data_IF_945602719419
#
_entry.id   IF_945602719419
#
_cell.length_a   1.000
_cell.length_b   1.000
_cell.length_c   1.000
_cell.angle_alpha   90.00
_cell.angle_beta   90.00
_cell.angle_gamma   90.00
#
_symmetry.space_group_name_H-M   'P 1'
#
loop_
_entity.id
_entity.type
_entity.pdbx_description
1 polymer ?
#
# COMPACT_ATOMS: atom_id res chain seq x y z
N UNK A 1 17.73 -19.36 5.60
CA UNK A 1 16.94 -17.81 5.38
C UNK A 1 16.22 -17.90 3.71
N UNK A 2 15.27 -16.96 3.75
CA UNK A 2 14.69 -16.75 2.35
C UNK A 2 14.79 -15.50 1.55
N UNK A 3 14.58 -15.18 0.35
CA UNK A 3 14.57 -13.86 0.00
C UNK A 3 13.68 -13.22 0.60
N UNK A 4 12.57 -13.07 0.94
CA UNK A 4 11.88 -12.70 1.76
C UNK A 4 12.29 -12.53 3.41
N UNK A 5 12.82 -13.02 4.01
CA UNK A 5 13.18 -12.92 5.50
C UNK A 5 14.83 -11.97 5.11
N UNK A 6 15.74 -12.09 4.08
CA UNK A 6 16.52 -11.63 3.59
C UNK A 6 16.57 -9.94 3.83
N UNK A 7 15.42 -9.53 2.78
CA UNK A 7 15.08 -8.12 2.57
C UNK A 7 13.92 -7.25 4.01
N UNK A 8 13.17 -8.59 4.25
CA UNK A 8 12.98 -8.08 5.89
C UNK A 8 13.48 -7.39 6.97
N UNK A 9 14.76 -8.41 7.13
CA UNK A 9 16.10 -8.17 7.94
C UNK A 9 16.74 -6.96 7.45
N UNK A 10 17.05 -7.18 6.25
CA UNK A 10 17.89 -5.61 5.40
C UNK A 10 16.94 -4.44 5.66
N UNK A 11 16.22 -4.29 5.47
CA UNK A 11 15.41 -3.28 4.91
C UNK A 11 13.80 -2.84 5.97
N UNK A 12 14.53 -3.56 6.75
CA UNK A 12 13.28 -3.56 7.92
C UNK A 12 14.16 -3.18 9.61
N UNK A 13 14.85 -4.47 9.86
CA UNK A 13 15.58 -4.29 11.02
C UNK A 13 16.96 -3.60 10.60
N UNK A 14 17.21 -3.47 9.59
CA UNK A 14 18.35 -2.47 9.12
C UNK A 14 19.92 -3.07 9.17
N UNK A 15 19.73 -4.89 8.89
CA UNK A 15 20.65 -5.57 9.24
C UNK A 15 21.49 -5.25 7.69
N UNK A 16 23.11 -5.34 8.08
CA UNK A 16 24.32 -5.03 6.94
C UNK A 16 23.96 -6.41 6.08
N UNK A 17 24.75 -6.47 4.47
CA UNK A 17 25.14 -7.56 4.34
C UNK A 17 25.88 -8.45 5.38
N UNK A 18 27.21 -7.91 5.61
CA UNK A 18 28.54 -9.16 6.34
C UNK A 18 27.91 -9.27 7.35
N UNK A 19 26.90 -8.92 8.73
CA UNK A 19 25.91 -9.36 9.52
C UNK A 19 25.11 -10.87 9.12
N UNK A 20 23.91 -10.24 8.14
CA UNK A 20 23.36 -11.63 7.58
C UNK A 20 24.23 -12.34 7.18
N UNK A 21 25.64 -12.82 6.53
CA UNK A 21 26.18 -13.35 5.77
C UNK A 21 26.49 -14.40 7.16
N UNK A 22 27.09 -13.09 8.13
CA UNK A 22 27.69 -13.70 9.21
C UNK A 22 26.72 -14.83 10.56
N UNK A 23 25.63 -14.78 10.18
CA UNK A 23 24.32 -15.47 10.99
C UNK A 23 23.64 -16.25 10.14
N UNK A 24 24.36 -16.59 8.91
CA UNK A 24 23.70 -17.50 7.84
C UNK A 24 24.75 -17.88 6.91
N UNK A 25 26.00 -19.36 7.54
CA UNK A 25 27.32 -19.40 7.21
C UNK A 25 26.82 -20.49 5.89
N UNK A 26 25.43 -20.72 5.41
CA UNK A 26 25.42 -21.50 4.24
C UNK A 26 25.09 -20.47 3.39
N UNK A 27 25.35 -19.23 3.35
CA UNK A 27 24.54 -18.02 2.44
C UNK A 27 25.96 -17.79 1.82
N UNK A 28 26.25 -17.07 0.58
CA UNK A 28 27.15 -16.49 -0.10
C UNK A 28 26.49 -15.12 -0.42
N UNK A 29 27.60 -14.08 -0.31
CA UNK A 29 27.32 -12.69 -1.00
C UNK A 29 26.52 -12.69 -2.47
N UNK A 30 27.15 -13.67 -3.45
CA UNK A 30 26.32 -13.78 -4.76
C UNK A 30 24.42 -13.91 -4.57
N UNK A 31 24.19 -14.91 -3.52
CA UNK A 31 22.84 -15.26 -3.38
C UNK A 31 22.53 -13.87 -2.71
N UNK A 32 22.62 -13.35 -2.05
CA UNK A 32 22.42 -11.92 -1.28
C UNK A 32 21.98 -10.82 -2.68
N UNK A 33 22.72 -10.75 -3.29
CA UNK A 33 23.30 -9.59 -4.81
C UNK A 33 21.98 -10.22 -5.70
N UNK A 34 22.00 -11.87 -5.71
CA UNK A 34 20.82 -12.25 -6.86
C UNK A 34 19.31 -12.25 -6.13
N UNK A 35 18.80 -12.36 -4.82
CA UNK A 35 18.06 -12.10 -3.96
C UNK A 35 17.58 -10.68 -4.04
N UNK A 36 18.48 -9.64 -4.07
CA UNK A 36 17.79 -8.28 -4.52
C UNK A 36 17.55 -7.75 -5.38
N UNK A 37 18.23 -8.49 -6.59
CA UNK A 37 18.17 -8.08 -7.97
C UNK A 37 16.80 -8.54 -8.43
N UNK A 38 16.49 -9.89 -8.15
CA UNK A 38 15.11 -10.24 -8.08
C UNK A 38 14.13 -10.10 -7.56
N UNK A 39 14.06 -9.40 -6.15
CA UNK A 39 13.33 -9.42 -5.44
C UNK A 39 12.37 -8.08 -5.81
N UNK A 40 12.27 -7.11 -6.49
CA UNK A 40 11.71 -5.93 -6.73
C UNK A 40 10.34 -5.85 -6.52
N UNK A 41 9.37 -6.63 -6.61
CA UNK A 41 8.13 -6.07 -6.14
C UNK A 41 8.04 -6.40 -4.77
N UNK A 42 8.77 -7.41 -3.58
CA UNK A 42 8.66 -7.34 -2.60
C UNK A 42 9.32 -6.05 -1.66
N UNK A 43 10.83 -5.79 -2.51
CA UNK A 43 10.85 -4.56 -1.87
C UNK A 43 10.29 -2.92 -2.12
N UNK A 44 9.53 -3.22 -3.21
CA UNK A 44 8.10 -2.05 -3.03
C UNK A 44 7.42 -2.37 -2.12
N UNK A 45 6.96 -3.05 -1.78
CA UNK A 45 6.11 -3.61 -0.62
C UNK A 45 6.18 -3.16 0.86
N UNK A 46 7.76 -3.39 0.87
CA UNK A 46 8.53 -3.11 2.27
C UNK A 46 8.59 -1.53 2.03
N UNK A 47 8.87 -1.21 1.19
CA UNK A 47 9.20 0.35 1.00
C UNK A 47 7.47 1.41 1.22
N UNK A 48 6.95 0.67 0.83
CA UNK A 48 5.15 1.60 0.87
C UNK A 48 5.14 1.23 2.25
N UNK A 49 4.93 -0.07 3.13
CA UNK A 49 4.81 0.12 4.32
C UNK A 49 5.43 0.82 5.35
N UNK A 50 7.15 0.76 5.01
CA UNK A 50 8.08 1.49 5.60
C UNK A 50 7.47 3.19 5.64
N UNK A 51 7.27 3.56 4.03
CA UNK A 51 6.88 5.07 4.22
C UNK A 51 5.46 5.55 5.41
N UNK A 52 4.72 4.26 5.38
CA UNK A 52 3.55 4.51 5.68
C UNK A 52 3.51 4.78 7.14
N UNK A 53 4.40 3.86 8.03
CA UNK A 53 4.95 4.15 9.18
C UNK A 53 5.91 5.00 9.77
N UNK A 54 6.34 5.08 9.42
CA UNK A 54 7.55 6.37 9.34
C UNK A 54 6.96 8.26 9.07
N UNK A 55 5.72 8.03 8.72
CA UNK A 55 5.14 9.37 8.42
C UNK A 55 4.33 9.28 9.46
N UNK A 56 4.30 8.53 10.16
CA UNK A 56 3.61 8.46 11.83
C UNK A 56 3.88 8.34 12.77
N UNK A 57 5.49 7.90 12.77
CA UNK A 57 6.08 7.93 13.96
C UNK A 57 6.14 8.79 14.80
N UNK A 58 6.28 8.80 15.74
CA UNK A 58 5.90 9.86 16.97
C UNK A 58 4.91 10.25 16.65
N UNK A 59 4.06 9.87 16.38
CA UNK A 59 2.20 10.76 16.34
C UNK A 59 1.89 9.52 17.92
N UNK A 60 1.37 10.12 18.90
CA UNK A 60 0.23 9.48 19.86
C UNK A 60 -0.53 8.65 19.52
N UNK A 61 -1.34 9.05 18.05
CA UNK A 61 -2.54 8.40 17.86
C UNK A 61 -1.86 6.93 17.28
N UNK A 62 -0.54 6.68 16.98
CA UNK A 62 0.15 5.51 16.28
C UNK A 62 1.05 4.57 17.18
N UNK A 63 1.35 4.82 18.61
CA UNK A 63 1.95 4.31 19.76
C UNK A 63 2.13 2.96 19.76
N UNK A 64 0.39 2.44 19.22
CA UNK A 64 0.63 1.26 19.41
C UNK A 64 1.37 0.16 17.95
N UNK A 65 1.64 0.53 17.02
CA UNK A 65 2.29 0.39 15.64
C UNK A 65 3.48 0.63 16.22
N UNK A 66 3.75 1.94 16.43
CA UNK A 66 5.05 2.18 16.84
C UNK A 66 5.85 1.02 18.15
N UNK A 67 4.98 1.09 19.24
CA UNK A 67 5.23 0.09 20.06
C UNK A 67 5.59 -2.27 19.84
N UNK A 68 5.16 -1.82 19.15
CA UNK A 68 4.56 -3.43 17.93
C UNK A 68 6.23 -3.35 17.26
N UNK A 69 6.65 -2.09 16.76
CA UNK A 69 7.79 -1.89 16.06
C UNK A 69 7.45 -2.49 14.45
N UNK A 70 8.27 -1.87 13.52
CA UNK A 70 8.33 -1.67 11.83
C UNK A 70 8.35 -3.55 11.60
N UNK A 71 8.98 -4.33 11.94
CA UNK A 71 8.16 -5.42 11.54
C UNK A 71 7.22 -6.24 11.69
N UNK A 72 6.43 -5.43 12.70
CA UNK A 72 5.00 -6.21 13.10
C UNK A 72 4.37 -5.74 12.17
N UNK A 73 4.40 -3.93 12.23
CA UNK A 73 3.70 -2.77 11.22
C UNK A 73 4.03 -3.73 9.38
N UNK A 74 4.65 -3.82 9.24
CA UNK A 74 5.06 -4.65 8.15
C UNK A 74 4.23 -6.09 8.26
N UNK A 75 4.29 -6.99 8.50
CA UNK A 75 3.67 -8.49 8.35
C UNK A 75 1.98 -7.86 9.06
N UNK A 76 1.75 -6.83 9.43
CA UNK A 76 0.02 -6.85 9.49
C UNK A 76 -0.47 -5.95 8.21
N UNK A 77 0.81 -5.13 7.23
CA UNK A 77 0.28 -4.48 6.18
C UNK A 77 0.44 -5.16 4.87
N UNK A 78 1.48 -6.67 5.41
CA UNK A 78 1.25 -7.41 4.08
C UNK A 78 0.15 -8.26 4.30
N UNK A 79 -0.60 -8.64 4.84
CA UNK A 79 -1.70 -9.26 5.78
C UNK A 79 -3.18 -8.91 4.96
N UNK A 80 -2.88 -7.33 4.70
CA UNK A 80 -4.07 -6.32 3.95
C UNK A 80 -4.31 -6.61 2.68
N UNK A 81 -5.88 -7.02 2.06
CA UNK A 81 -6.16 -7.70 0.69
C UNK A 81 -5.47 -6.10 0.18
N UNK A 82 -5.18 -6.10 -1.38
CA UNK A 82 -4.97 -4.74 -2.22
C UNK A 82 -6.38 -4.28 -2.71
N UNK A 83 -7.49 -4.22 -2.01
CA UNK A 83 -8.58 -3.97 -1.86
C UNK A 83 -9.11 -2.53 -1.56
N UNK A 84 -9.43 -1.64 -1.33
CA UNK A 84 -9.53 -0.74 -0.58
C UNK A 84 -11.01 -1.22 0.33
N UNK A 85 -10.58 -1.27 1.85
CA UNK A 85 -11.58 -2.03 2.41
C UNK A 85 -13.18 -0.67 2.53
N UNK A 86 -13.53 0.01 2.05
CA UNK A 86 -14.59 0.87 1.50
C UNK A 86 -15.54 0.56 0.53
N UNK A 87 -14.54 0.98 -0.69
CA UNK A 87 -15.43 0.67 -2.09
C UNK A 87 -14.99 -0.69 -3.06
N UNK A 88 -14.09 -1.42 -2.48
CA UNK A 88 -13.50 -2.35 -3.08
C UNK A 88 -13.16 -2.10 -4.26
N UNK A 89 -12.39 -1.03 -4.69
CA UNK A 89 -11.45 -0.41 -5.84
C UNK A 89 -10.04 -1.54 -5.58
N UNK A 90 -9.56 -1.81 -6.43
CA UNK A 90 -8.39 -2.74 -6.60
C UNK A 90 -7.61 -1.94 -6.63
N UNK A 91 -6.14 -2.23 -5.97
CA UNK A 91 -4.78 -1.20 -5.90
C UNK A 91 -4.19 -0.84 -7.29
N UNK A 92 -3.96 -1.73 -8.02
CA UNK A 92 -3.55 -1.70 -9.16
C UNK A 92 -4.60 -0.95 -10.70
N UNK A 93 -6.07 -0.73 -10.08
CA UNK A 93 -6.35 0.36 -11.33
C UNK A 93 -6.21 1.16 -10.95
N UNK A 94 -6.47 1.67 -9.40
CA UNK A 94 -5.27 2.97 -9.22
C UNK A 94 -4.39 3.14 -9.60
N UNK A 95 -3.39 2.88 -9.42
CA UNK A 95 -2.16 2.65 -9.83
C UNK A 95 -1.72 3.05 -11.55
N UNK A 96 -2.63 2.50 -12.08
CA UNK A 96 -2.67 2.59 -13.98
C UNK A 96 -3.59 4.23 -13.80
N UNK A 97 -4.33 4.09 -13.52
CA UNK A 97 -5.29 5.58 -13.23
C UNK A 97 -4.16 6.53 -13.36
N UNK A 98 -3.72 6.59 -12.63
CA UNK A 98 -2.37 7.92 -11.58
C UNK A 98 -1.52 7.76 -12.74
N UNK A 99 -0.34 6.89 -13.27
CA UNK A 99 0.49 6.59 -14.00
C UNK A 99 0.34 7.17 -14.96
N UNK A 100 -1.11 7.35 -15.78
CA UNK A 100 -1.41 7.46 -16.85
C UNK A 100 -2.38 9.13 -17.14
N UNK A 101 -2.17 9.34 -15.48
CA UNK A 101 -3.01 10.75 -15.26
C UNK A 101 -4.21 10.91 -15.97
N UNK A 102 -4.66 10.07 -16.25
CA UNK A 102 -6.33 9.81 -16.34
C UNK A 102 -6.92 10.16 -14.91
N UNK A 103 -6.27 9.76 -13.69
CA UNK A 103 -6.62 10.87 -12.22
C UNK A 103 -5.53 11.20 -11.89
N UNK A 104 -5.33 12.34 -10.99
CA UNK A 104 -4.61 13.18 -10.90
C UNK A 104 -5.11 13.80 -9.41
N UNK A 105 -3.84 14.66 -8.52
CA UNK A 105 -4.52 15.18 -6.78
C UNK A 105 -3.43 16.08 -7.07
N UNK A 106 -3.25 17.55 -6.52
CA UNK A 106 -2.62 18.32 -6.58
C UNK A 106 -0.96 17.89 -5.48
N UNK A 107 -1.38 16.86 -4.18
CA UNK A 107 -0.52 16.45 -3.80
C UNK A 107 0.01 15.57 -3.75
N UNK A 108 -0.11 15.08 -5.19
CA UNK A 108 0.59 13.51 -5.43
C UNK A 108 0.10 12.36 -4.66
N UNK A 109 -0.83 12.07 -4.41
CA UNK A 109 -1.64 10.85 -3.68
C UNK A 109 -2.67 9.95 -4.24
N UNK A 110 -2.82 9.29 -3.99
CA UNK A 110 -4.04 8.27 -4.55
C UNK A 110 -3.97 7.14 -5.21
N UNK A 111 -2.05 7.27 -5.84
CA UNK A 111 -1.59 6.26 -6.60
C UNK A 111 -1.89 4.54 -6.13
N UNK A 112 -1.48 4.90 -4.18
CA UNK A 112 -1.56 3.39 -3.69
C UNK A 112 -2.81 3.39 -3.03
N UNK A 113 -3.02 2.21 -2.20
CA UNK A 113 -4.00 2.07 -0.99
C UNK A 113 -3.27 3.07 0.26
N UNK A 114 -3.93 3.95 1.13
CA UNK A 114 -3.50 4.09 2.13
C UNK A 114 -3.71 3.98 3.40
N UNK A 115 -3.19 4.19 4.68
CA UNK A 115 -3.66 4.23 5.78
C UNK A 115 -4.58 4.57 6.47
N UNK A 116 -6.00 3.72 6.37
CA UNK A 116 -7.51 4.77 7.55
C UNK A 116 -7.72 3.94 8.45
N UNK A 117 -8.88 4.17 9.54
CA UNK A 117 -9.08 4.25 10.55
C UNK A 117 -10.83 4.20 10.34
N UNK A 118 -11.46 3.19 10.91
CA UNK A 118 -12.74 2.68 10.60
C UNK A 118 -13.27 3.42 11.42
N UNK A 119 -12.93 3.66 13.26
CA UNK A 119 -13.41 4.17 14.51
C UNK A 119 -12.35 5.75 13.81
N UNK A 120 -12.73 6.98 13.89
CA UNK A 120 -12.21 8.62 13.73
C UNK A 120 -12.12 8.85 14.80
N UNK A 121 -13.03 8.44 16.00
CA UNK A 121 -13.49 8.58 17.22
C UNK A 121 -12.41 8.63 18.40
N UNK A 122 -12.25 7.09 18.21
CA UNK A 122 -11.35 6.76 19.05
C UNK A 122 -9.36 7.69 18.52
N UNK A 123 -9.34 7.25 17.58
CA UNK A 123 -8.12 8.48 17.32
C UNK A 123 -6.73 7.83 17.12
N UNK A 124 -6.94 6.49 17.17
CA UNK A 124 -5.65 5.21 17.11
C UNK A 124 -5.76 4.38 15.89
N UNK A 125 -4.47 4.24 15.60
CA UNK A 125 -3.89 3.41 14.93
C UNK A 125 -3.20 2.49 15.27
N UNK A 126 -4.67 1.02 15.41
CA UNK A 126 -4.03 -0.22 15.86
C UNK A 126 -4.32 -0.98 14.85
N UNK A 127 -3.99 -2.45 14.93
CA UNK A 127 -4.47 -3.15 13.71
C UNK A 127 -5.71 -3.88 13.39
N UNK A 128 -6.51 -3.50 14.60
CA UNK A 128 -7.98 -3.97 14.88
C UNK A 128 -8.78 -2.25 14.02
N UNK A 129 -8.44 -1.16 14.11
CA UNK A 129 -9.25 0.18 14.05
C UNK A 129 -8.35 0.81 12.28
N UNK A 130 -7.35 -0.14 12.04
CA UNK A 130 -7.34 0.36 10.81
C UNK A 130 -6.82 -0.32 9.25
N UNK A 131 -7.02 -0.01 8.35
CA UNK A 131 -7.41 -0.55 6.97
C UNK A 131 -6.43 -0.03 5.93
N UNK A 132 -6.78 -0.42 5.04
CA UNK A 132 -6.28 -0.08 3.54
C UNK A 132 -7.67 0.59 2.66
N UNK A 133 -7.61 1.69 2.52
CA UNK A 133 -8.08 2.37 1.65
C UNK A 133 -8.19 3.49 0.42
N UNK A 134 -8.71 3.72 -0.38
CA UNK A 134 -8.32 4.36 -1.72
C UNK A 134 -7.91 5.85 -0.91
N UNK A 135 -7.68 6.99 -1.66
CA UNK A 135 -7.74 7.95 -1.28
C UNK A 135 -8.91 8.82 -1.60
N UNK A 136 -9.69 8.52 -2.37
CA UNK A 136 -10.96 8.78 -2.16
C UNK A 136 -12.18 8.35 -1.23
N UNK A 137 -12.37 7.30 -0.81
CA UNK A 137 -12.84 7.04 0.82
C UNK A 137 -12.13 7.41 1.93
N UNK A 138 -10.39 7.42 1.76
CA UNK A 138 -10.07 8.24 2.65
C UNK A 138 -10.10 9.56 3.19
N UNK A 139 -10.41 10.09 2.08
CA UNK A 139 -10.10 11.68 2.00
C UNK A 139 -11.97 11.89 1.99
N UNK A 140 -12.89 11.43 1.73
CA UNK A 140 -13.97 11.59 1.69
C UNK A 140 -14.26 11.33 3.35
N UNK A 141 -14.35 10.18 3.90
CA UNK A 141 -14.76 9.81 5.05
C UNK A 141 -14.22 10.89 5.80
N UNK A 142 -12.86 11.53 6.05
CA UNK A 142 -12.28 11.97 6.86
C UNK A 142 -12.42 11.68 8.01
N UNK A 143 -12.65 12.52 8.88
CA UNK A 143 -12.67 12.34 10.23
C UNK A 143 -14.49 12.34 10.89
N UNK A 144 -15.52 12.76 9.84
CA UNK A 144 -16.44 13.24 10.23
C UNK A 144 -17.59 12.53 9.63
N UNK A 145 -17.54 11.40 8.53
CA UNK A 145 -18.41 10.02 8.71
C UNK A 145 -17.70 9.14 9.61
N UNK A 146 -18.97 8.14 9.65
CA UNK A 146 -18.89 6.85 10.20
C UNK A 146 -18.11 6.03 9.23
N UNK A 147 -17.73 4.68 9.63
CA UNK A 147 -17.53 3.79 8.34
C UNK A 147 -18.80 3.08 8.24
N UNK A 148 -19.98 2.76 9.16
CA UNK A 148 -20.84 2.61 8.51
C UNK A 148 -21.60 3.14 7.81
N UNK A 149 -21.94 4.76 7.62
CA UNK A 149 -22.33 5.52 6.51
C UNK A 149 -21.87 5.40 5.49
N UNK A 150 -20.15 5.75 5.72
CA UNK A 150 -19.32 5.51 4.30
C UNK A 150 -19.90 4.42 3.42
N UNK A 151 -19.94 3.32 4.08
CA UNK A 151 -20.47 2.12 3.43
C UNK A 151 -21.18 1.87 3.36
N UNK A 152 -22.48 2.87 3.53
CA UNK A 152 -24.27 2.45 3.47
C UNK A 152 -24.44 3.30 1.96
N UNK A 153 -23.70 4.84 2.08
CA UNK A 153 -23.83 5.77 1.11
C UNK A 153 -23.27 6.16 0.25
N UNK A 154 -21.92 5.85 0.87
CA UNK A 154 -20.70 6.32 -1.03
C UNK A 154 -19.58 5.09 -0.89
N UNK A 155 -19.76 4.10 -0.55
CA UNK A 155 -18.63 3.03 -1.25
C UNK A 155 -19.17 2.54 -2.54
N UNK A 156 -20.76 2.25 -2.74
CA UNK A 156 -20.84 1.68 -4.13
C UNK A 156 -21.38 2.77 -5.44
N UNK A 157 -21.36 4.12 -5.12
CA UNK A 157 -21.26 5.04 -5.96
C UNK A 157 -19.57 5.32 -6.13
N UNK A 158 -18.96 5.16 -5.30
CA UNK A 158 -17.39 5.51 -5.24
C UNK A 158 -16.52 4.65 -6.32
N UNK A 159 -17.09 3.66 -5.96
CA UNK A 159 -16.68 1.90 -6.66
C UNK A 159 -17.10 2.37 -8.00
N UNK A 160 -18.34 2.64 -8.42
CA UNK A 160 -18.53 2.83 -9.69
C UNK A 160 -17.81 4.01 -10.42
N UNK A 161 -17.81 5.01 -10.45
CA UNK A 161 -17.20 6.07 -10.27
C UNK A 161 -15.58 5.44 -11.04
N UNK A 162 -14.93 4.87 -9.89
CA UNK A 162 -13.27 4.60 -10.45
C UNK A 162 -13.89 3.08 -11.51
N UNK A 163 -14.44 2.31 -11.41
CA UNK A 163 -14.77 1.16 -11.98
C UNK A 163 -14.62 1.97 -13.54
N UNK A 164 -15.59 2.93 -13.57
CA UNK A 164 -15.95 3.15 -15.00
C UNK A 164 -14.86 4.57 -15.65
N UNK A 165 -13.94 4.82 -14.69
CA UNK A 165 -12.94 5.95 -15.24
C UNK A 165 -11.80 4.77 -15.90
N UNK A 166 -11.55 3.43 -15.10
CA UNK A 166 -10.68 2.45 -15.65
C UNK A 166 -11.24 2.14 -16.80
N UNK A 167 -12.45 1.62 -17.25
CA UNK A 167 -13.30 1.18 -18.23
C UNK A 167 -12.95 1.82 -19.51
N UNK A 168 -13.07 3.46 -19.11
CA UNK A 168 -12.96 4.35 -20.23
C UNK A 168 -11.21 4.32 -20.71
N UNK A 169 -10.56 4.42 -19.44
CA UNK A 169 -9.32 4.58 -20.25
C UNK A 169 -8.52 3.25 -20.83
N UNK A 170 -9.03 2.09 -20.38
CA UNK A 170 -9.01 0.69 -20.94
C UNK A 170 -9.43 0.66 -22.74
N UNK A 171 -10.56 0.84 -23.03
CA UNK A 171 -11.19 1.16 -24.40
C UNK A 171 -10.28 2.17 -24.88
N UNK A 172 -9.91 3.25 -24.76
CA UNK A 172 -8.83 4.16 -24.77
C UNK A 172 -7.47 3.79 -25.31
N UNK A 173 -6.79 2.83 -24.57
CA UNK A 173 -5.98 2.11 -24.87
C UNK A 173 -5.96 0.99 -26.23
N UNK A 174 -7.62 0.85 -26.10
CA UNK A 174 -7.77 -0.84 -27.39
C UNK A 174 -7.81 0.36 -28.32
N UNK A 175 -8.67 1.10 -27.98
CA UNK A 175 -8.71 1.99 -29.93
C UNK A 175 -7.46 2.63 -30.36
N UNK A 176 -6.25 3.27 -29.57
CA UNK A 176 -4.82 3.57 -30.46
C UNK A 176 -4.28 2.36 -30.33
N UNK A 177 -3.82 1.27 -30.00
CA UNK A 177 -3.47 0.16 -30.61
C UNK A 177 -3.77 -0.43 -32.21
N UNK A 178 -5.15 -0.30 -32.54
CA UNK A 178 -5.61 -0.69 -33.63
C UNK A 178 -4.87 0.47 -34.90
N UNK A 179 -5.37 1.50 -34.39
CA UNK A 179 -5.27 2.66 -35.35
C UNK A 179 -3.19 2.73 -35.67
N UNK A 180 -2.57 2.11 -35.06
CA UNK A 180 -1.27 2.17 -35.16
C UNK A 180 -0.86 0.75 -36.19
N UNK A 181 -1.66 -0.31 -36.35
CA UNK A 181 -1.04 -1.32 -37.28
C UNK A 181 -1.83 -1.08 -38.54
N UNK A 182 -1.57 -0.27 -39.54
CA UNK A 182 -1.71 -0.06 -40.64
C UNK A 182 -0.40 1.12 -41.32
#
# INVERSE_FOLDING_TARGET
MTQEEFLIQHLIEDKSYPLLLQENRELSLSILQAWWATGTEFRTKIRRANTLYTSRKGNPAFAAFERAGKRAFFEWYQRQPRICACCNIEEYKLEELFDTGALETKRGRGRSLELERRDTRLNLYTEDNCVLACYFCNNHKGDTISEKDHLHYFSVPTRQYLEDKYSQFKGKRRRIKVTTDH
#
